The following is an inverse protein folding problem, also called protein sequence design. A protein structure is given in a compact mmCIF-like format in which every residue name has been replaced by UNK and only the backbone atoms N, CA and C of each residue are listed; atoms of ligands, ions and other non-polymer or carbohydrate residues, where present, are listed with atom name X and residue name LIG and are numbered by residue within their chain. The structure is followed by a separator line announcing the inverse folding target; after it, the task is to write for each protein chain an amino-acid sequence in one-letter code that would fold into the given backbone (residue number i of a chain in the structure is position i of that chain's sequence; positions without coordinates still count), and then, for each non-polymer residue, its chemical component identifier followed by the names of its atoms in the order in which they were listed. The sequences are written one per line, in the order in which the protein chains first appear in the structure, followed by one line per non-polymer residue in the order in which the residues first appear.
data_IF_678042185422
#
_entry.id   IF_678042185422
#
_cell.length_a   1.000
_cell.length_b   1.000
_cell.length_c   1.000
_cell.angle_alpha   90.00
_cell.angle_beta   90.00
_cell.angle_gamma   90.00
#
_symmetry.space_group_name_H-M   'P 1'
#
loop_
_entity.id
_entity.type
_entity.pdbx_description
1 polymer ?
#
# COMPACT_ATOMS: atom_id res chain seq x y z
N UNK A 1 0.11 -18.36 -15.07
CA UNK A 1 -0.28 -17.45 -15.80
C UNK A 1 -1.17 -16.99 -15.34
N UNK A 2 -1.30 -15.35 -15.29
CA UNK A 2 -2.91 -14.64 -15.22
C UNK A 2 -2.95 -15.07 -13.91
N UNK A 3 -3.09 -14.89 -12.83
CA UNK A 3 -3.32 -14.90 -11.72
C UNK A 3 -4.28 -13.24 -11.35
N UNK A 4 -5.75 -13.27 -11.56
CA UNK A 4 -6.51 -12.33 -10.72
C UNK A 4 -6.75 -11.50 -11.37
N UNK A 5 -7.81 -11.14 -12.29
CA UNK A 5 -8.48 -10.36 -12.87
C UNK A 5 -9.41 -9.83 -11.91
N UNK A 6 -10.16 -9.46 -11.24
CA UNK A 6 -11.72 -9.04 -10.82
C UNK A 6 -11.65 -8.47 -8.89
N UNK A 7 -12.86 -7.56 -8.38
CA UNK A 7 -13.84 -7.54 -9.11
C UNK A 7 -14.49 -6.44 -7.94
N UNK A 8 -15.63 -5.42 -8.97
CA UNK A 8 -16.70 -4.92 -8.21
C UNK A 8 -16.49 -3.25 -7.00
N UNK A 9 -16.84 -2.33 -8.21
CA UNK A 9 -17.58 -1.28 -7.44
C UNK A 9 -18.60 -1.60 -7.29
N UNK A 10 -19.09 -2.47 -6.33
CA UNK A 10 -20.43 -2.63 -5.87
C UNK A 10 -20.89 -2.31 -3.83
N UNK A 11 -21.96 -1.70 -4.75
CA UNK A 11 -22.45 -1.11 -3.28
C UNK A 11 -22.12 -0.29 -2.55
N UNK A 12 -23.27 1.38 -2.63
CA UNK A 12 -23.60 1.89 -1.45
C UNK A 12 -22.56 2.65 -0.63
N UNK A 13 -21.99 3.64 -1.49
CA UNK A 13 -21.88 4.94 -0.66
C UNK A 13 -20.89 5.19 0.29
N UNK A 14 -19.73 4.43 0.45
CA UNK A 14 -18.51 4.74 1.84
C UNK A 14 -17.17 4.94 0.11
N UNK A 15 -17.22 5.82 0.29
CA UNK A 15 -16.29 6.86 -0.44
C UNK A 15 -14.68 6.32 0.17
N UNK A 16 -14.17 5.44 0.14
CA UNK A 16 -12.97 4.80 1.08
C UNK A 16 -12.02 5.33 0.06
N UNK A 17 -10.91 6.57 0.28
CA UNK A 17 -9.78 6.93 -0.19
C UNK A 17 -9.25 5.97 -0.72
N UNK A 18 -8.26 5.75 -2.29
CA UNK A 18 -7.18 5.38 -2.55
C UNK A 18 -6.07 6.52 -2.77
N UNK A 19 -5.25 5.96 -1.83
CA UNK A 19 -4.05 6.61 -1.70
C UNK A 19 -2.64 6.06 -2.78
N UNK A 20 -1.94 6.40 -4.00
CA UNK A 20 -0.92 6.27 -4.62
C UNK A 20 0.00 6.48 -3.79
N UNK A 21 0.37 5.84 -2.83
CA UNK A 21 2.24 6.40 -1.97
C UNK A 21 2.78 5.75 -2.94
N UNK A 22 4.64 6.80 -2.64
CA UNK A 22 5.77 6.08 -3.71
C UNK A 22 6.20 6.86 -2.36
N UNK A 23 7.25 5.24 -2.06
CA UNK A 23 8.33 5.61 -0.98
C UNK A 23 9.48 5.03 -1.37
N UNK A 24 10.88 6.08 -0.97
CA UNK A 24 11.84 5.85 -2.09
C UNK A 24 12.90 6.14 -0.47
N UNK A 25 13.69 4.63 0.02
CA UNK A 25 14.19 4.41 0.74
C UNK A 25 15.73 3.39 0.00
N UNK A 26 16.85 4.05 0.55
CA UNK A 26 18.09 2.83 0.72
C UNK A 26 17.76 1.81 0.69
N UNK A 27 18.85 1.25 -0.42
CA UNK A 27 19.38 0.15 -0.21
C UNK A 27 19.12 -1.23 0.95
N UNK A 28 19.55 -0.30 1.40
CA UNK A 28 19.90 -1.18 3.41
C UNK A 28 18.57 -0.95 3.99
N UNK A 29 17.51 -0.26 3.54
CA UNK A 29 16.43 -0.19 4.45
C UNK A 29 15.28 -0.76 3.61
N UNK A 30 15.76 -0.92 2.52
CA UNK A 30 14.45 -1.36 1.68
C UNK A 30 13.54 -3.26 2.13
N UNK A 31 14.89 -4.12 2.48
CA UNK A 31 14.45 -5.07 3.42
C UNK A 31 13.36 -5.56 4.52
N UNK A 32 13.55 -4.18 4.87
CA UNK A 32 12.84 -4.15 5.97
C UNK A 32 11.02 -3.44 6.12
N UNK A 33 11.19 -2.70 5.13
CA UNK A 33 9.96 -2.15 4.24
C UNK A 33 9.23 -3.35 3.37
N UNK A 34 10.09 -4.25 2.49
CA UNK A 34 9.78 -4.90 1.49
C UNK A 34 8.78 -6.12 2.69
N UNK A 35 9.59 -6.42 3.86
CA UNK A 35 8.84 -7.78 4.54
C UNK A 35 7.83 -7.18 5.45
N UNK A 36 7.65 -5.75 5.97
CA UNK A 36 6.57 -4.99 6.04
C UNK A 36 5.47 -5.28 5.13
N UNK A 37 5.48 -4.84 3.91
CA UNK A 37 4.38 -4.34 2.74
C UNK A 37 4.08 -6.45 2.56
N UNK A 38 5.31 -7.00 2.31
CA UNK A 38 4.72 -8.37 2.31
C UNK A 38 3.57 -9.43 3.64
N UNK A 39 4.25 -9.23 4.52
CA UNK A 39 3.27 -9.19 6.15
C UNK A 39 1.74 -8.66 5.93
N UNK A 40 1.71 -7.68 5.23
CA UNK A 40 0.42 -6.69 5.07
C UNK A 40 -0.35 -7.27 3.77
N UNK A 41 0.02 -7.46 2.81
CA UNK A 41 -0.03 -7.37 1.50
C UNK A 41 -1.12 -8.07 0.73
N UNK A 42 -2.23 -8.16 1.00
CA UNK A 42 -3.70 -8.37 0.68
C UNK A 42 -4.36 -8.69 1.28
N UNK A 43 -4.18 -8.75 2.59
CA UNK A 43 -5.33 -9.30 3.72
C UNK A 43 -5.29 -8.80 5.04
N UNK A 44 -4.28 -8.12 5.10
CA UNK A 44 -3.79 -7.28 6.77
C UNK A 44 -4.14 -5.84 6.69
N UNK A 45 -5.17 -5.05 7.27
CA UNK A 45 -5.23 -3.53 7.37
C UNK A 45 -4.06 -3.57 8.07
N UNK A 46 -3.75 -2.26 7.87
CA UNK A 46 -2.94 -1.25 8.77
C UNK A 46 -2.75 -0.35 9.31
N UNK A 47 -2.05 0.46 10.47
CA UNK A 47 -2.27 2.15 10.93
C UNK A 47 -1.13 2.72 9.57
N UNK A 48 -1.75 3.83 8.98
CA UNK A 48 -1.24 4.76 8.03
C UNK A 48 -1.52 6.01 8.55
N UNK A 49 -0.61 6.78 8.31
CA UNK A 49 -1.15 8.37 8.63
C UNK A 49 -0.84 9.12 6.95
N UNK A 50 -2.05 10.05 6.63
CA UNK A 50 -1.45 10.62 5.41
C UNK A 50 -0.72 11.58 6.02
N UNK A 51 -0.06 12.18 4.57
CA UNK A 51 0.84 13.01 4.91
C UNK A 51 0.45 14.80 4.90
N UNK A 52 -0.87 15.19 4.67
CA UNK A 52 -1.74 15.93 4.81
C UNK A 52 -2.92 15.62 5.70
N UNK A 53 -3.30 14.68 6.30
CA UNK A 53 -4.12 14.65 7.54
C UNK A 53 -4.13 14.46 8.72
N UNK A 54 -2.80 14.31 8.87
CA UNK A 54 -2.23 13.69 10.50
C UNK A 54 -2.88 12.78 11.02
N UNK A 55 -3.71 12.41 10.95
CA UNK A 55 -4.55 11.30 11.44
C UNK A 55 -4.26 9.93 10.99
N UNK A 56 -4.42 9.07 11.83
CA UNK A 56 -3.84 7.47 11.49
C UNK A 56 -5.02 7.00 11.35
N UNK A 57 -5.34 6.77 9.65
CA UNK A 57 -6.51 5.90 9.63
C UNK A 57 -5.90 4.29 9.20
N UNK A 58 -7.21 3.22 8.69
CA UNK A 58 -7.06 2.20 8.70
C UNK A 58 -6.66 1.37 7.23
N UNK A 59 -5.99 1.50 6.65
CA UNK A 59 -5.38 0.97 4.97
C UNK A 59 -5.31 -0.31 4.73
N UNK A 60 -5.63 -1.32 3.65
CA UNK A 60 -5.01 -2.45 3.18
C UNK A 60 -4.36 -1.56 2.03
N UNK A 61 -3.13 -3.12 1.45
CA UNK A 61 -2.14 -2.65 0.67
C UNK A 61 -1.97 -3.59 -0.36
N UNK A 62 -3.29 -4.01 -1.54
CA UNK A 62 -4.03 -5.14 -2.79
C UNK A 62 -2.18 -5.36 -3.08
N UNK A 63 -1.82 -4.33 -3.79
CA UNK A 63 -0.58 -4.04 -4.62
C UNK A 63 0.09 -3.37 -4.44
N UNK A 64 1.57 -3.62 -4.50
CA UNK A 64 3.18 -2.95 -4.39
C UNK A 64 3.84 -3.36 -5.36
N UNK A 65 4.44 -2.42 -6.22
CA UNK A 65 5.93 -2.54 -6.88
C UNK A 65 6.92 -2.30 -6.27
N UNK A 66 8.41 -2.94 -6.57
CA UNK A 66 9.67 -1.84 -6.24
C UNK A 66 10.71 -1.96 -7.77
N UNK A 67 11.08 -0.64 -7.94
CA UNK A 67 11.92 -0.23 -8.66
C UNK A 67 13.36 -0.56 -7.81
N UNK A 68 14.51 -1.18 -8.29
CA UNK A 68 15.49 -1.46 -7.58
C UNK A 68 16.93 -0.34 -8.30
N UNK A 69 16.93 0.94 -7.73
CA UNK A 69 18.19 1.79 -8.59
C UNK A 69 19.72 1.10 -7.99
N UNK A 70 20.67 1.84 -8.22
CA UNK A 70 22.14 1.46 -7.35
C UNK A 70 22.02 1.63 -6.12
N UNK A 71 21.42 2.97 -5.75
CA UNK A 71 21.06 3.26 -4.10
C UNK A 71 20.51 3.40 -3.59
N UNK A 72 19.04 3.53 -4.49
CA UNK A 72 18.06 3.67 -4.06
C UNK A 72 16.55 2.66 -4.46
N UNK A 73 15.47 2.63 -3.55
CA UNK A 73 14.55 1.33 -4.04
C UNK A 73 13.49 2.56 -3.86
N UNK A 74 12.67 2.26 -4.92
CA UNK A 74 11.20 3.22 -5.06
C UNK A 74 10.25 2.15 -4.72
N UNK A 75 9.85 2.21 -3.77
CA UNK A 75 8.25 1.46 -3.70
C UNK A 75 7.09 2.00 -4.17
N UNK A 76 5.98 1.87 -5.38
CA UNK A 76 5.06 2.04 -5.29
C UNK A 76 3.81 1.05 -4.71
N UNK A 77 2.56 1.96 -4.19
CA UNK A 77 1.90 1.12 -3.33
C UNK A 77 0.65 1.55 -3.62
N UNK A 78 -0.19 1.29 -3.71
CA UNK A 78 -1.55 1.81 -3.64
C UNK A 78 -2.64 1.05 -2.18
N UNK A 79 -2.78 2.46 -1.20
CA UNK A 79 -3.32 1.97 0.25
C UNK A 79 -5.00 2.74 -0.01
N UNK A 80 -5.48 1.31 0.36
CA UNK A 80 -6.88 1.70 0.33
C UNK A 80 -7.72 1.75 1.86
N UNK A 81 -8.14 2.47 1.72
CA UNK A 81 -8.82 2.78 3.49
C UNK A 81 -9.93 2.06 3.38
N UNK A 82 -10.40 1.04 4.88
CA UNK A 82 -11.01 0.38 5.07
C UNK A 82 -11.67 1.01 6.08
N UNK A 83 -13.25 0.92 6.63
CA UNK A 83 -13.73 1.28 7.32
C UNK A 83 -13.67 0.19 8.87
N UNK A 84 -13.47 -0.42 9.87
CA UNK A 84 -13.30 -0.95 11.15
C UNK A 84 -14.21 -1.87 11.33
#
# INVERSE_FOLDING_TARGET
GDGYEQRRAAGLNNQLSTYSVTIRVRKCEHPSLKAFLERHGGVRAFQWTPPYDWKPIRVVCRKWSASVGALWVTITADFEQVVA
#
